data_IF_026990471085
#
_entry.id   IF_026990471085
#
_cell.length_a   1.000
_cell.length_b   1.000
_cell.length_c   1.000
_cell.angle_alpha   90.00
_cell.angle_beta   90.00
_cell.angle_gamma   90.00
#
_symmetry.space_group_name_H-M   'P 1'
#
loop_
_entity.id
_entity.type
_entity.pdbx_description
1 polymer ?
#
# COMPACT_ATOMS: atom_id res chain seq x y z
N UNK A 1 -1.45 14.12 12.17
CA UNK A 1 -0.81 12.67 12.41
C UNK A 1 0.85 13.17 11.72
N UNK A 2 1.49 13.23 12.94
CA UNK A 2 3.06 13.62 12.91
C UNK A 2 4.02 12.82 13.00
N UNK A 3 4.63 12.03 12.13
CA UNK A 3 6.19 11.17 12.06
C UNK A 3 5.69 10.42 10.56
N UNK A 4 4.80 10.25 9.45
CA UNK A 4 5.54 9.58 8.32
C UNK A 4 6.45 10.19 7.79
N UNK A 5 7.61 9.32 7.49
CA UNK A 5 8.55 9.81 6.56
C UNK A 5 8.48 10.15 5.19
N UNK A 6 9.91 10.14 4.88
CA UNK A 6 9.72 10.78 3.13
C UNK A 6 9.51 8.96 2.65
N UNK A 7 9.14 9.10 1.44
CA UNK A 7 8.17 8.39 0.45
C UNK A 7 9.28 7.35 -0.08
N UNK A 8 9.52 6.93 -0.26
CA UNK A 8 10.59 6.05 -1.01
C UNK A 8 10.00 4.65 -2.13
N UNK A 9 9.14 4.84 -3.01
CA UNK A 9 8.37 4.06 -3.38
C UNK A 9 9.64 2.87 -4.09
N UNK A 10 9.04 1.71 -4.16
CA UNK A 10 10.02 -0.10 -4.15
C UNK A 10 9.86 -0.68 -5.47
N UNK A 11 10.57 -0.45 -6.52
CA UNK A 11 9.65 -1.87 -7.61
C UNK A 11 9.14 -2.81 -7.00
N UNK A 12 9.47 -3.30 -5.97
CA UNK A 12 8.62 -5.09 -5.52
C UNK A 12 7.79 -4.92 -4.94
N UNK A 13 7.89 -3.78 -3.60
CA UNK A 13 6.72 -3.37 -2.33
C UNK A 13 5.29 -2.64 -3.01
N UNK A 14 5.83 -1.73 -4.24
CA UNK A 14 5.14 -0.80 -4.56
C UNK A 14 4.94 0.79 -3.78
N UNK A 15 3.96 1.50 -3.64
CA UNK A 15 4.39 2.90 -3.34
C UNK A 15 4.27 3.13 -1.91
N UNK A 16 3.47 2.49 -1.10
CA UNK A 16 3.27 2.27 0.12
C UNK A 16 4.80 1.86 1.16
N UNK A 17 6.13 2.87 0.67
CA UNK A 17 7.06 2.26 1.40
C UNK A 17 8.01 3.31 1.75
N UNK A 18 8.13 3.75 2.75
CA UNK A 18 8.48 5.36 4.14
C UNK A 18 9.96 4.83 4.95
N UNK A 19 10.46 6.04 4.83
CA UNK A 19 11.73 5.51 6.27
C UNK A 19 11.46 5.59 7.40
N UNK A 20 9.91 6.12 8.04
CA UNK A 20 9.36 6.26 9.40
C UNK A 20 7.95 6.27 9.46
N UNK A 21 7.26 5.39 9.78
CA UNK A 21 6.08 5.19 10.45
C UNK A 21 5.31 5.60 11.61
N UNK A 22 4.32 6.37 11.93
CA UNK A 22 3.70 6.05 13.40
C UNK A 22 3.57 4.66 14.17
N UNK A 23 3.68 4.57 15.54
CA UNK A 23 2.94 3.29 15.48
C UNK A 23 2.05 2.95 15.50
N UNK A 24 1.14 3.77 15.36
CA UNK A 24 -0.47 3.05 15.34
C UNK A 24 -0.76 2.86 13.66
N UNK A 25 0.30 3.59 12.43
CA UNK A 25 -0.14 3.01 11.02
C UNK A 25 0.94 1.72 10.75
N UNK A 26 2.11 1.44 11.89
CA UNK A 26 3.19 0.60 11.65
C UNK A 26 2.48 -0.42 12.23
N UNK A 27 1.49 -0.50 13.33
CA UNK A 27 0.74 -1.79 13.32
C UNK A 27 -0.61 -2.15 12.88
N UNK A 28 -1.34 -1.16 12.45
CA UNK A 28 -2.11 -1.38 11.04
C UNK A 28 -1.82 -2.07 9.70
N UNK A 29 -0.61 -1.66 9.47
CA UNK A 29 0.08 -2.23 7.89
C UNK A 29 0.61 -3.59 8.39
N UNK A 30 0.93 -3.52 9.73
CA UNK A 30 1.68 -5.25 10.83
C UNK A 30 0.90 -5.89 10.36
N UNK A 31 -1.03 -5.43 11.08
CA UNK A 31 -1.76 -6.65 11.67
C UNK A 31 -2.70 -7.01 9.90
N UNK A 32 -2.40 -6.13 8.77
CA UNK A 32 -3.07 -6.24 7.31
C UNK A 32 -1.85 -7.33 6.78
N UNK A 33 -0.63 -7.41 7.16
CA UNK A 33 0.80 -7.98 6.60
C UNK A 33 0.21 -9.39 7.66
N UNK A 34 0.28 -9.61 8.31
CA UNK A 34 -0.62 -10.51 9.51
C UNK A 34 -1.51 -11.36 8.83
N UNK A 35 -2.88 -10.74 8.79
CA UNK A 35 -3.89 -11.43 7.27
C UNK A 35 -3.74 -11.87 6.18
N UNK A 36 -2.77 -10.51 5.41
CA UNK A 36 -2.48 -11.43 4.08
C UNK A 36 -1.91 -12.69 4.17
N UNK A 37 -0.60 -12.83 5.07
CA UNK A 37 0.09 -14.33 5.26
C UNK A 37 -0.16 -15.04 5.79
N UNK A 38 -1.61 -15.17 6.50
CA UNK A 38 -2.75 -16.49 6.75
C UNK A 38 -3.38 -16.56 5.44
N UNK A 39 -3.74 -15.51 4.82
CA UNK A 39 -4.80 -15.79 3.51
C UNK A 39 -3.57 -16.39 2.40
N UNK A 40 -2.28 -16.10 1.73
CA UNK A 40 -1.25 -16.63 1.43
C UNK A 40 -1.18 -18.28 1.75
N UNK A 41 -1.18 -18.70 3.29
CA UNK A 41 -1.00 -20.13 3.40
C UNK A 41 -2.11 -20.73 3.50
N UNK A 42 -3.09 -19.96 3.15
CA UNK A 42 -4.46 -21.25 2.59
C UNK A 42 -4.55 -21.21 1.35
N UNK A 43 -4.15 -20.01 0.31
CA UNK A 43 -4.14 -20.19 -1.06
C UNK A 43 -2.93 -19.55 -1.51
N UNK A 44 -1.62 -19.87 -1.92
CA UNK A 44 -0.25 -19.60 -2.40
C UNK A 44 -0.55 -18.79 -3.67
N UNK A 45 0.24 -17.91 -3.84
CA UNK A 45 0.45 -16.82 -4.99
C UNK A 45 -1.18 -16.84 -5.35
N UNK A 46 -2.01 -16.73 -4.39
CA UNK A 46 -3.34 -16.09 -5.12
C UNK A 46 -3.14 -14.56 -4.95
N UNK A 47 -2.88 -13.34 -6.11
CA UNK A 47 -3.82 -12.38 -6.50
C UNK A 47 -5.32 -11.95 -5.87
N UNK A 48 -5.37 -10.76 -5.07
CA UNK A 48 -6.68 -10.39 -4.85
C UNK A 48 -6.63 -9.38 -4.64
N UNK A 49 -8.09 -8.59 -5.03
CA UNK A 49 -8.41 -7.42 -4.62
C UNK A 49 -9.02 -6.83 -3.10
N UNK A 50 -9.03 -5.91 -2.74
CA UNK A 50 -9.64 -5.33 -0.98
C UNK A 50 -10.35 -3.83 -1.29
N UNK A 51 -10.93 -4.08 -0.51
CA UNK A 51 -10.99 -2.06 -0.30
C UNK A 51 -9.80 -2.04 0.42
N UNK A 52 -9.24 -0.97 0.09
CA UNK A 52 -7.90 0.07 0.77
C UNK A 52 -8.21 0.05 2.16
N UNK A 53 -7.43 0.08 3.23
CA UNK A 53 -7.57 -0.37 4.65
C UNK A 53 -7.30 1.43 4.96
N UNK A 54 -7.79 1.75 6.32
CA UNK A 54 -7.49 3.43 6.28
C UNK A 54 -6.08 3.43 6.70
N UNK A 55 -5.42 2.45 7.28
CA UNK A 55 -3.70 3.11 6.61
C UNK A 55 -3.76 3.18 5.41
N UNK A 56 -4.15 2.17 4.66
CA UNK A 56 -3.20 2.38 2.98
C UNK A 56 -4.01 4.40 2.14
N UNK A 57 -5.26 4.27 3.07
CA UNK A 57 -5.86 5.83 2.28
C UNK A 57 -5.23 6.10 3.37
N UNK A 58 -4.44 6.25 4.77
CA UNK A 58 -3.82 7.64 5.12
C UNK A 58 -2.29 7.67 4.36
N UNK A 59 -1.91 6.58 4.11
CA UNK A 59 -0.39 6.84 3.65
C UNK A 59 -0.80 7.11 2.31
N UNK A 60 -1.38 6.70 1.37
CA UNK A 60 -1.89 7.72 -0.21
C UNK A 60 -2.09 8.85 0.14
N UNK A 61 -3.02 9.74 1.11
CA UNK A 61 -3.10 10.87 0.96
C UNK A 61 -2.36 11.95 1.44
N UNK A 62 -1.30 10.94 2.56
CA UNK A 62 0.19 11.51 2.69
C UNK A 62 1.36 11.88 1.46
N UNK A 63 1.03 10.74 0.51
CA UNK A 63 2.08 11.13 -0.84
C UNK A 63 1.28 11.96 -1.50
N UNK A 64 -0.21 12.78 -1.21
CA UNK A 64 -0.49 14.01 -2.26
C UNK A 64 -1.73 13.25 -3.15
N UNK A 65 -1.90 11.83 -3.10
CA UNK A 65 -3.09 11.31 -3.57
C UNK A 65 -4.34 11.63 -3.59
N UNK A 66 -5.27 11.92 -4.68
CA UNK A 66 -6.58 11.97 -3.86
C UNK A 66 -7.19 10.95 -4.01
N UNK A 67 -8.14 10.58 -3.10
CA UNK A 67 -8.85 9.20 -2.92
C UNK A 67 -10.33 8.98 -3.48
N UNK A 68 -10.70 8.46 -4.13
CA UNK A 68 -12.07 7.93 -4.00
C UNK A 68 -12.71 7.26 -2.89
N UNK A 69 -13.89 7.16 -2.52
CA UNK A 69 -14.66 6.59 -1.57
C UNK A 69 -14.12 5.06 -1.56
N UNK A 70 -14.67 4.19 -3.14
CA UNK A 70 -14.75 2.78 -3.00
C UNK A 70 -13.10 2.27 -3.70
N UNK A 71 -11.93 3.27 -2.84
CA UNK A 71 -10.61 2.90 -3.38
C UNK A 71 -10.35 1.45 -3.01
N UNK A 72 -9.46 0.65 -3.99
CA UNK A 72 -9.62 -0.94 -4.06
C UNK A 72 -7.65 -0.78 -3.72
N UNK A 73 -7.63 -1.61 -3.05
CA UNK A 73 -5.82 -2.49 -3.06
C UNK A 73 -6.08 -3.37 -4.09
N UNK A 74 -5.47 -3.59 -4.78
CA UNK A 74 -4.77 -4.70 -5.62
C UNK A 74 -3.44 -5.22 -4.80
N UNK A 75 -3.43 -7.00 -4.89
CA UNK A 75 -2.66 -7.03 -3.87
C UNK A 75 -1.62 -8.53 -4.61
N UNK A 76 -1.08 -8.60 -5.09
CA UNK A 76 0.05 -9.28 -5.81
C UNK A 76 1.24 -9.94 -4.74
N UNK A 77 1.44 -10.81 -4.54
CA UNK A 77 2.69 -11.87 -4.06
C UNK A 77 3.91 -12.32 -4.96
N UNK A 78 4.76 -11.21 -4.84
CA UNK A 78 6.23 -12.44 -5.68
C UNK A 78 6.55 -13.04 -4.91
N UNK A 79 6.29 -13.53 -3.47
CA UNK A 79 6.88 -14.91 -3.36
C UNK A 79 6.16 -14.58 -1.97
N UNK A 80 6.62 -15.52 -1.08
CA UNK A 80 5.77 -15.84 0.02
C UNK A 80 5.49 -14.78 1.07
N UNK A 81 6.87 -14.10 1.58
CA UNK A 81 7.04 -12.90 2.42
C UNK A 81 6.84 -11.67 1.70
N UNK A 82 6.67 -11.56 0.17
CA UNK A 82 7.12 -10.09 -0.69
C UNK A 82 5.39 -9.55 -1.14
N UNK A 83 4.98 -9.10 -0.56
CA UNK A 83 3.35 -8.79 -0.64
C UNK A 83 3.96 -7.07 -2.01
N UNK A 84 3.26 -7.29 -2.83
CA UNK A 84 3.09 -6.05 -4.00
C UNK A 84 1.79 -4.92 -3.68
N UNK A 85 1.38 -4.35 -3.11
CA UNK A 85 0.35 -3.27 -3.48
C UNK A 85 0.04 -2.62 -4.82
N UNK A 86 -0.86 -2.31 -5.44
CA UNK A 86 -1.17 -1.65 -6.41
C UNK A 86 -2.69 -0.92 -6.28
N UNK A 87 -2.72 0.41 -6.92
CA UNK A 87 -4.13 1.27 -7.12
C UNK A 87 -3.92 1.70 -8.02
N UNK A 88 -4.92 0.62 -9.07
CA UNK A 88 -5.52 1.29 -10.47
C UNK A 88 -5.76 2.35 -10.53
N UNK A 89 -6.74 2.69 -9.95
CA UNK A 89 -7.14 3.92 -9.69
C UNK A 89 -6.37 5.51 -9.92
N UNK A 90 -5.35 4.99 -9.27
CA UNK A 90 -4.61 6.05 -8.76
C UNK A 90 -3.37 6.19 -9.73
N UNK A 91 -3.20 5.06 -10.65
CA UNK A 91 -2.04 5.17 -11.56
C UNK A 91 -1.86 6.17 -12.50
N UNK A 92 -2.60 7.06 -13.03
CA UNK A 92 -2.89 8.01 -13.58
C UNK A 92 -2.51 9.51 -13.15
N UNK A 93 -2.91 9.84 -11.63
CA UNK A 93 -2.26 10.41 -10.32
C UNK A 93 -0.80 10.30 -10.35
N UNK A 94 -0.75 8.97 -10.17
CA UNK A 94 1.19 8.51 -9.89
C UNK A 94 1.80 8.80 -11.12
N UNK A 95 1.53 8.90 -12.55
CA UNK A 95 2.04 9.48 -13.29
C UNK A 95 2.25 10.99 -13.66
N UNK A 96 1.42 11.70 -12.93
CA UNK A 96 1.22 13.07 -12.77
C UNK A 96 1.95 13.55 -12.23
N UNK A 97 2.08 13.45 -10.67
CA UNK A 97 2.80 13.70 -9.85
C UNK A 97 4.69 12.98 -10.09
N UNK A 98 4.82 11.37 -10.81
CA UNK A 98 6.23 12.17 -11.42
C UNK A 98 6.52 12.84 -12.13
N UNK A 99 5.80 12.93 -13.22
CA UNK A 99 6.18 14.39 -14.30
C UNK A 99 6.48 16.15 -13.70
N UNK A 100 6.08 16.38 -12.42
CA UNK A 100 5.93 17.18 -11.36
C UNK A 100 7.49 17.64 -11.56
N UNK A 101 7.61 19.02 -12.13
CA UNK A 101 8.94 18.91 -11.89
C UNK A 101 9.83 20.14 -10.65
#
# INVERSE_FOLDING_TARGET
>A
MTGIGAQIPDPYRGWLCFTALPDELQQAEDATLAHDNQLESRSPGQCFDRAATDAERTLLAHSGFDLPDDLLTHVDRLTASVRRRRWPQLEAQAQLLEDAP
#
